data_IF_078027664214
#
_entry.id   IF_078027664214
#
_cell.length_a   1.000
_cell.length_b   1.000
_cell.length_c   1.000
_cell.angle_alpha   90.00
_cell.angle_beta   90.00
_cell.angle_gamma   90.00
#
_symmetry.space_group_name_H-M   'P 1'
#
loop_
_entity.id
_entity.type
_entity.pdbx_description
1 polymer ?
#
# COMPACT_ATOMS: atom_id res chain seq x y z
N UNK A 1 7.87 2.54 -19.01
CA UNK A 1 9.13 1.28 -18.22
C UNK A 1 9.57 1.50 -17.06
N UNK A 2 9.88 3.29 -17.15
CA UNK A 2 10.10 3.59 -15.64
C UNK A 2 9.12 3.35 -14.50
N UNK A 3 8.13 3.83 -14.85
CA UNK A 3 6.83 3.60 -13.84
C UNK A 3 6.16 2.39 -14.14
N UNK A 4 6.35 1.30 -14.69
CA UNK A 4 6.73 -0.10 -14.07
C UNK A 4 7.15 -0.76 -12.89
N UNK A 5 8.79 0.29 -13.55
CA UNK A 5 9.81 -0.43 -12.27
C UNK A 5 9.20 -0.05 -10.91
N UNK A 6 8.69 1.39 -10.89
CA UNK A 6 8.42 2.17 -9.33
C UNK A 6 7.03 1.40 -9.16
N UNK A 7 6.18 0.92 -9.79
CA UNK A 7 4.47 0.19 -9.57
C UNK A 7 5.78 -0.98 -9.05
N UNK A 8 6.17 -1.57 -9.87
CA UNK A 8 6.85 -2.87 -9.23
C UNK A 8 7.53 -3.08 -8.04
N UNK A 9 8.45 -1.79 -7.57
CA UNK A 9 8.70 -1.46 -6.17
C UNK A 9 7.88 -1.14 -5.23
N UNK A 10 6.57 -0.67 -5.77
CA UNK A 10 5.73 0.10 -4.27
C UNK A 10 4.97 -1.37 -4.59
N UNK A 11 4.53 -2.46 -5.21
CA UNK A 11 3.83 -3.41 -5.59
C UNK A 11 4.77 -4.50 -4.25
N UNK A 12 6.12 -4.81 -4.39
CA UNK A 12 6.93 -5.63 -3.73
C UNK A 12 7.04 -4.90 -2.34
N UNK A 13 6.98 -3.80 -1.92
CA UNK A 13 7.20 -3.25 -1.07
C UNK A 13 5.68 -3.34 0.01
N UNK A 14 4.67 -3.50 -0.49
CA UNK A 14 3.18 -3.86 0.22
C UNK A 14 2.99 -5.13 -0.12
N UNK A 15 3.90 -5.81 -0.49
CA UNK A 15 3.74 -7.59 -0.23
C UNK A 15 4.30 -7.93 1.03
N UNK A 16 4.62 -7.47 1.74
CA UNK A 16 5.13 -7.84 3.10
C UNK A 16 3.91 -7.24 3.94
N UNK A 17 2.96 -8.20 5.44
CA UNK A 17 2.05 -7.44 5.92
C UNK A 17 2.70 -6.08 6.68
N UNK A 18 3.85 -6.55 7.68
CA UNK A 18 4.36 -5.35 8.73
C UNK A 18 4.54 -4.64 7.82
N UNK A 19 4.67 -4.26 6.97
CA UNK A 19 5.20 -2.97 5.75
C UNK A 19 3.64 -1.97 5.49
N UNK A 20 3.05 -3.05 5.13
CA UNK A 20 1.10 -2.81 5.12
C UNK A 20 0.54 -1.65 6.39
N UNK A 21 1.16 -2.90 7.72
CA UNK A 21 0.84 -2.07 8.51
C UNK A 21 1.50 -0.76 8.98
N UNK A 22 2.68 -0.34 8.32
CA UNK A 22 2.94 0.74 8.43
C UNK A 22 2.61 1.43 7.98
N UNK A 23 2.31 1.52 6.84
CA UNK A 23 1.58 2.45 5.79
C UNK A 23 0.22 2.90 6.32
N UNK A 24 -0.52 1.87 7.21
CA UNK A 24 -1.98 2.18 7.88
C UNK A 24 -1.64 3.17 8.60
N UNK A 25 -0.29 2.89 9.45
CA UNK A 25 -0.60 3.54 11.20
C UNK A 25 0.16 5.07 10.50
N UNK A 26 1.17 5.18 9.49
CA UNK A 26 1.18 6.64 9.29
C UNK A 26 0.07 6.88 8.32
N UNK A 27 -1.09 6.36 8.11
CA UNK A 27 -2.30 7.24 7.46
C UNK A 27 -2.85 8.08 8.59
N UNK A 28 -2.43 7.87 9.77
CA UNK A 28 -3.28 8.67 11.57
C UNK A 28 -2.45 9.33 11.43
N UNK A 29 -0.93 9.44 10.42
CA UNK A 29 -0.04 10.77 10.89
C UNK A 29 1.04 10.26 11.20
N UNK A 30 2.44 11.18 11.37
CA UNK A 30 3.42 10.41 11.71
C UNK A 30 3.93 9.72 12.82
N UNK A 31 4.68 9.28 12.54
CA UNK A 31 5.67 8.03 13.67
C UNK A 31 6.84 8.00 13.59
N UNK A 32 7.42 7.87 14.54
CA UNK A 32 8.89 7.67 14.93
C UNK A 32 9.09 6.17 14.57
N UNK A 33 9.89 5.67 14.12
CA UNK A 33 10.70 3.71 14.20
C UNK A 33 10.52 3.42 15.41
N UNK A 34 10.19 4.21 16.54
CA UNK A 34 10.52 3.07 18.12
C UNK A 34 9.06 3.52 18.16
N UNK A 35 8.19 4.50 18.01
CA UNK A 35 6.77 4.43 18.36
C UNK A 35 6.37 3.00 17.52
N UNK A 36 7.05 2.88 15.73
CA UNK A 36 6.03 1.99 15.02
C UNK A 36 6.80 0.30 15.17
N UNK A 37 7.84 0.37 15.73
CA UNK A 37 8.34 -1.15 16.36
C UNK A 37 7.44 -1.43 17.32
N UNK A 38 7.30 -0.97 19.02
CA UNK A 38 6.84 -1.24 19.88
C UNK A 38 5.81 -2.11 19.78
N UNK A 39 4.23 -1.60 18.62
CA UNK A 39 3.15 -2.43 18.18
C UNK A 39 3.29 -3.26 17.86
N UNK A 40 4.35 -3.81 16.89
CA UNK A 40 4.78 -4.92 16.00
C UNK A 40 5.54 -5.59 16.79
N UNK A 41 5.99 -5.40 17.77
CA UNK A 41 7.09 -6.47 19.02
C UNK A 41 8.31 -6.59 17.83
N UNK A 42 9.02 -5.49 16.70
CA UNK A 42 9.80 -5.77 16.07
C UNK A 42 11.20 -4.72 16.97
N UNK A 43 12.48 -5.35 16.70
CA UNK A 43 13.57 -4.04 17.33
C UNK A 43 13.44 -2.81 16.15
N UNK A 44 14.21 -1.96 16.49
CA UNK A 44 13.83 -0.85 16.09
C UNK A 44 14.59 -0.80 14.63
N UNK A 45 15.71 -2.06 15.06
CA UNK A 45 16.64 -2.10 13.75
C UNK A 45 16.22 -2.76 12.72
N UNK A 46 15.30 -4.16 13.07
CA UNK A 46 14.13 -4.27 12.20
C UNK A 46 13.28 -3.92 11.19
N UNK A 47 12.77 -2.95 12.27
CA UNK A 47 12.05 -1.76 12.11
C UNK A 47 12.30 -0.99 10.67
N UNK A 48 13.58 -0.53 11.33
CA UNK A 48 14.31 0.37 10.19
C UNK A 48 14.60 0.25 8.95
N UNK A 49 14.68 -1.38 8.74
CA UNK A 49 14.96 -2.15 7.18
C UNK A 49 13.51 -2.24 6.56
N UNK A 50 12.13 -2.49 6.95
CA UNK A 50 11.11 -2.06 6.79
C UNK A 50 10.57 -0.65 5.98
N UNK A 51 11.28 -0.02 6.83
CA UNK A 51 10.90 1.81 6.77
C UNK A 51 11.63 1.99 5.53
N UNK A 52 13.17 1.26 5.25
CA UNK A 52 13.88 1.77 4.27
C UNK A 52 12.98 1.30 2.87
N UNK A 53 12.83 -0.07 2.81
CA UNK A 53 12.47 -0.67 1.28
C UNK A 53 10.87 0.52 1.18
N UNK A 54 10.33 1.01 2.09
CA UNK A 54 9.13 1.71 2.64
C UNK A 54 9.84 2.97 1.47
N UNK A 55 10.43 3.43 2.08
CA UNK A 55 11.51 4.83 1.90
C UNK A 55 11.99 4.79 -0.01
N UNK A 56 12.61 3.60 -0.30
CA UNK A 56 12.93 3.50 -1.60
C UNK A 56 11.63 3.25 -2.44
N UNK A 57 11.04 2.70 -1.57
CA UNK A 57 9.79 2.39 -2.90
C UNK A 57 8.58 3.82 -2.87
N UNK A 58 9.50 4.72 -2.47
CA UNK A 58 8.51 6.32 -2.64
C UNK A 58 6.79 6.12 -1.72
N UNK A 59 7.25 5.03 -0.54
CA UNK A 59 5.84 5.33 0.47
C UNK A 59 5.84 5.84 1.63
N UNK A 60 7.09 5.85 1.51
CA UNK A 60 7.21 6.56 3.48
C UNK A 60 8.10 7.99 2.72
N UNK A 61 8.50 9.02 3.80
CA UNK A 61 9.28 9.89 3.66
C UNK A 61 10.15 9.88 5.14
N UNK A 62 11.11 9.82 5.78
CA UNK A 62 11.80 10.10 6.77
C UNK A 62 12.16 11.23 6.60
N UNK A 63 12.51 11.97 8.03
CA UNK A 63 13.52 13.66 8.86
C UNK A 63 13.43 12.87 9.93
N UNK A 64 15.13 13.57 10.00
CA UNK A 64 15.58 13.40 11.15
C UNK A 64 15.09 14.60 12.03
N UNK A 65 14.71 14.37 13.60
CA UNK A 65 14.53 15.04 14.05
C UNK A 65 14.97 15.05 15.57
N UNK A 66 16.11 15.76 16.04
CA UNK A 66 16.47 15.71 17.14
C UNK A 66 17.15 14.70 17.09
N UNK A 67 17.19 13.42 18.10
CA UNK A 67 17.30 12.22 18.34
C UNK A 67 16.68 11.10 17.39
N UNK A 68 15.74 11.72 16.67
CA UNK A 68 15.15 10.31 16.41
C UNK A 68 14.27 10.84 14.65
N UNK A 69 14.27 9.32 13.81
CA UNK A 69 13.54 9.70 12.77
C UNK A 69 11.95 9.83 13.19
N UNK A 70 11.89 10.82 12.63
CA UNK A 70 9.67 10.80 12.09
C UNK A 70 9.73 10.12 10.42
N UNK A 71 8.74 9.21 10.59
CA UNK A 71 8.39 9.05 9.17
C UNK A 71 6.90 9.70 8.92
N UNK A 72 6.80 9.50 7.55
CA UNK A 72 5.36 10.17 7.44
C UNK A 72 5.48 9.14 6.20
N UNK A 73 3.73 8.85 5.59
CA UNK A 73 3.59 8.75 4.16
C UNK A 73 3.58 9.19 3.24
N UNK A 74 4.68 9.15 2.60
CA UNK A 74 4.28 9.51 1.04
C UNK A 74 3.50 9.29 0.12
N UNK A 75 2.70 10.17 -0.34
CA UNK A 75 1.12 9.99 -1.05
C UNK A 75 1.88 10.06 -2.72
N UNK A 76 2.18 10.46 -2.99
CA UNK A 76 2.93 10.44 -4.71
C UNK A 76 3.06 8.73 -5.30
N UNK A 77 3.38 8.02 -4.81
CA UNK A 77 3.84 6.20 -5.29
C UNK A 77 2.51 5.45 -4.81
N UNK A 78 1.58 6.64 -3.96
CA UNK A 78 0.31 5.02 -3.31
C UNK A 78 -0.58 6.04 -4.56
N UNK A 79 -0.62 6.96 -4.99
CA UNK A 79 -1.88 7.78 -5.80
C UNK A 79 -1.54 6.83 -6.92
N UNK A 80 -0.41 6.61 -7.68
CA UNK A 80 -0.09 6.15 -8.63
C UNK A 80 -0.27 4.55 -8.65
N UNK A 81 -0.03 4.08 -7.77
CA UNK A 81 -0.69 2.46 -7.44
C UNK A 81 -2.02 2.24 -7.17
N UNK A 82 -2.99 3.41 -6.95
CA UNK A 82 -4.25 3.33 -6.54
C UNK A 82 -4.89 3.65 -8.22
N UNK A 83 -4.59 4.64 -8.77
CA UNK A 83 -4.64 5.31 -10.73
C UNK A 83 -4.46 3.94 -11.09
N UNK A 84 -3.77 2.87 -11.04
CA UNK A 84 -3.15 1.22 -11.93
C UNK A 84 -4.64 0.98 -11.02
N UNK A 85 -4.81 0.42 -9.61
CA UNK A 85 -5.78 -0.52 -9.45
C UNK A 85 -7.03 -0.23 -9.96
N UNK A 86 -7.13 1.42 -9.44
CA UNK A 86 -8.43 1.70 -10.06
C UNK A 86 -8.70 1.45 -11.44
N UNK A 87 -8.16 1.55 -12.20
CA UNK A 87 -8.16 1.40 -13.94
C UNK A 87 -8.60 0.10 -14.05
N UNK A 88 -7.89 -0.77 -13.77
CA UNK A 88 -7.91 -2.22 -13.52
C UNK A 88 -9.47 -2.93 -13.31
N UNK A 89 -9.68 -2.09 -11.99
CA UNK A 89 -10.76 -2.81 -11.21
C UNK A 89 -12.40 -2.28 -12.03
N UNK A 90 -11.81 -0.82 -12.92
CA UNK A 90 -12.95 -0.30 -13.97
C UNK A 90 -13.29 -2.03 -15.00
N UNK A 91 -11.75 -2.28 -15.27
CA UNK A 91 -12.19 -3.41 -16.87
C UNK A 91 -13.04 -4.03 -15.67
N UNK A 92 -12.52 -5.05 -14.77
CA UNK A 92 -12.78 -6.20 -14.01
C UNK A 92 -14.42 -5.66 -14.01
N UNK A 93 -14.98 -4.97 -13.64
CA UNK A 93 -15.94 -4.40 -13.08
C UNK A 93 -16.83 -4.75 -14.02
N UNK A 94 -16.41 -4.29 -15.61
CA UNK A 94 -17.13 -4.32 -16.75
C UNK A 94 -17.18 -5.97 -16.93
N UNK A 95 -16.34 -6.80 -16.83
CA UNK A 95 -16.64 -8.19 -17.04
C UNK A 95 -17.30 -8.92 -16.20
N UNK A 96 -17.22 -8.22 -15.13
CA UNK A 96 -18.32 -9.09 -13.44
C UNK A 96 -18.84 -8.78 -13.98
N UNK A 97 -20.15 -7.44 -14.44
CA UNK A 97 -20.95 -6.98 -14.89
C UNK A 97 -21.68 -7.48 -15.94
N UNK A 98 -20.83 -8.01 -16.69
CA UNK A 98 -21.11 -9.37 -17.83
C UNK A 98 -21.83 -10.02 -17.46
N UNK A 99 -21.04 -10.92 -16.26
CA UNK A 99 -21.34 -12.04 -15.82
C UNK A 99 -22.30 -12.47 -15.37
N UNK A 100 -22.20 -11.14 -14.29
CA UNK A 100 -23.86 -10.82 -13.33
C UNK A 100 -24.76 -10.76 -13.78
N UNK A 101 -24.60 -10.17 -15.40
CA UNK A 101 -25.65 -9.78 -16.40
C UNK A 101 -26.27 -11.33 -16.84
N UNK A 102 -25.37 -12.18 -17.27
CA UNK A 102 -25.14 -13.47 -17.62
C UNK A 102 -26.03 -14.14 -16.81
N UNK A 103 -25.00 -14.12 -15.33
CA UNK A 103 -25.75 -15.61 -14.45
C UNK A 103 -27.18 -14.89 -13.91
N UNK A 104 -28.02 -13.50 -13.93
CA UNK A 104 -28.87 -12.74 -13.27
C UNK A 104 -30.20 -13.34 -14.41
N UNK A 105 -29.61 -13.45 -15.97
CA UNK A 105 -30.74 -13.71 -16.77
C UNK A 105 -31.26 -15.58 -16.65
N UNK A 106 -29.63 -16.19 -16.13
CA UNK A 106 -30.00 -17.64 -15.78
C UNK A 106 -30.75 -17.83 -14.57
N UNK A 107 -30.75 -16.98 -14.02
CA UNK A 107 -30.91 -16.99 -12.27
C UNK A 107 -32.38 -16.24 -12.57
N UNK A 108 -32.94 -15.45 -13.29
CA UNK A 108 -34.37 -15.36 -13.16
C UNK A 108 -35.41 -15.52 -13.74
N UNK A 109 -34.88 -17.12 -14.35
CA UNK A 109 -36.16 -18.12 -14.66
C UNK A 109 -36.42 -18.77 -13.14
N UNK A 110 -35.50 -18.91 -12.30
CA UNK A 110 -35.35 -19.48 -10.92
C UNK A 110 -36.45 -19.24 -10.14
N UNK A 111 -36.88 -17.74 -10.33
CA UNK A 111 -37.59 -17.40 -8.98
C UNK A 111 -38.80 -17.86 -9.26
#
# INVERSE_FOLDING_TARGET
>A
MVQQIALDRTFAALADSTRRDIVARLGDGPATVSELALPAEITVTGMAKHIKVLEDAGLVTTEKVGRTRQCRLGTERLDDAMAWISFYQRLWDRRLDGLDAFFTLRKGDQK
#
